data_IF_544007104372
#
_entry.id   IF_544007104372
#
_cell.length_a   1.000
_cell.length_b   1.000
_cell.length_c   1.000
_cell.angle_alpha   90.00
_cell.angle_beta   90.00
_cell.angle_gamma   90.00
#
_symmetry.space_group_name_H-M   'P 1'
#
loop_
_entity.id
_entity.type
_entity.pdbx_description
1 polymer ?
#
# COMPACT_ATOMS: atom_id res chain seq x y z
N UNK A 1 3.90 11.98 8.72
CA UNK A 1 4.21 10.97 8.61
C UNK A 1 3.57 9.93 7.71
N UNK A 2 2.13 9.99 8.67
CA UNK A 2 1.16 9.24 8.48
C UNK A 2 0.32 9.78 7.26
N UNK A 3 0.30 10.85 7.45
CA UNK A 3 -0.80 11.73 6.10
C UNK A 3 0.13 11.42 4.46
N UNK A 4 1.35 11.88 4.69
CA UNK A 4 2.04 11.47 3.36
C UNK A 4 1.87 9.59 3.22
N UNK A 5 2.06 9.47 3.83
CA UNK A 5 1.74 7.41 3.77
C UNK A 5 0.28 7.16 2.98
N UNK A 6 -0.82 7.83 3.65
CA UNK A 6 -1.90 7.91 2.84
C UNK A 6 -2.47 8.46 1.86
N UNK A 7 -1.57 9.38 1.15
CA UNK A 7 -1.68 9.91 -0.09
C UNK A 7 -1.05 8.56 -0.81
N UNK A 8 0.02 8.48 -0.94
CA UNK A 8 0.83 6.98 -1.23
C UNK A 8 -0.29 5.77 -1.44
N UNK A 9 -0.76 5.59 -0.49
CA UNK A 9 -1.57 4.74 -0.68
C UNK A 9 -2.96 4.99 -1.33
N UNK A 10 -3.58 5.69 -1.05
CA UNK A 10 -4.54 6.19 -2.18
C UNK A 10 -4.30 6.37 -3.44
N UNK A 11 -2.71 7.19 -3.95
CA UNK A 11 -2.19 7.07 -5.42
C UNK A 11 -1.85 5.64 -6.14
N UNK A 12 -1.55 4.83 -5.17
CA UNK A 12 -1.08 3.36 -5.57
C UNK A 12 -1.87 2.41 -6.01
N UNK A 13 -3.30 2.69 -4.87
CA UNK A 13 -4.74 1.69 -4.86
C UNK A 13 -4.98 2.12 -6.38
N UNK A 14 -5.41 3.43 -7.40
CA UNK A 14 -5.92 4.03 -8.35
C UNK A 14 -7.19 4.53 -7.45
N UNK A 15 -6.84 5.59 -7.00
CA UNK A 15 -8.22 5.92 -6.80
C UNK A 15 -8.19 7.68 -7.50
N UNK A 16 -9.36 7.78 -8.38
CA UNK A 16 -9.15 9.74 -8.73
C UNK A 16 -9.16 10.65 -7.60
N UNK A 17 -8.43 11.73 -7.79
CA UNK A 17 -7.92 11.99 -9.06
C UNK A 17 -6.19 11.97 -9.41
N UNK A 18 -5.77 11.51 -8.59
CA UNK A 18 -4.13 10.75 -8.48
C UNK A 18 -3.89 10.18 -9.43
N UNK A 19 -2.15 10.62 -9.71
CA UNK A 19 -1.50 10.43 -10.53
C UNK A 19 -1.41 8.74 -11.08
N UNK A 20 -1.63 7.36 -10.06
CA UNK A 20 -1.88 6.20 -10.02
C UNK A 20 -3.05 5.44 -10.70
N UNK A 21 -4.36 6.34 -10.40
CA UNK A 21 -5.29 6.16 -11.42
C UNK A 21 -5.33 6.36 -13.04
N UNK A 22 -4.19 7.29 -13.67
CA UNK A 22 -4.83 7.43 -14.67
C UNK A 22 -3.95 6.16 -15.70
N UNK A 23 -2.18 6.30 -14.84
CA UNK A 23 -1.46 5.41 -15.33
C UNK A 23 -2.30 3.62 -15.72
N UNK A 24 -2.56 3.61 -14.33
CA UNK A 24 -3.33 2.37 -14.25
C UNK A 24 -4.15 1.98 -15.24
N UNK A 25 -5.22 2.81 -15.48
CA UNK A 25 -6.14 2.46 -16.56
C UNK A 25 -5.71 2.53 -17.70
N UNK A 26 -5.13 3.18 -18.00
CA UNK A 26 -4.46 3.41 -19.46
C UNK A 26 -4.19 1.63 -19.90
N UNK A 27 -3.16 1.32 -18.92
CA UNK A 27 -2.60 0.17 -18.96
C UNK A 27 -3.86 -1.09 -18.99
N UNK A 28 -5.01 -0.84 -18.18
CA UNK A 28 -5.97 -1.54 -18.03
C UNK A 28 -6.92 -1.70 -19.17
N UNK A 29 -6.87 -0.34 -19.86
CA UNK A 29 -7.46 -0.24 -21.23
C UNK A 29 -6.58 -0.81 -22.36
N UNK A 30 -5.25 -0.55 -22.23
CA UNK A 30 -4.79 -1.53 -23.51
C UNK A 30 -4.81 -2.78 -23.21
N UNK A 31 -4.82 -3.25 -21.70
CA UNK A 31 -4.98 -4.89 -21.90
C UNK A 31 -5.95 -5.64 -22.16
N UNK A 32 -7.17 -4.76 -22.11
CA UNK A 32 -8.65 -5.39 -22.36
C UNK A 32 -8.40 -4.90 -23.69
N UNK A 33 -8.28 -4.19 -24.81
CA UNK A 33 -8.15 -4.46 -26.22
C UNK A 33 -7.49 -5.54 -26.94
N UNK A 34 -5.98 -5.59 -25.97
CA UNK A 34 -5.25 -6.44 -26.64
C UNK A 34 -5.42 -7.91 -26.20
N UNK A 35 -6.04 -8.61 -24.68
CA UNK A 35 -6.08 -9.71 -24.16
C UNK A 35 -6.71 -9.46 -23.41
N UNK A 36 -8.25 -9.91 -22.88
CA UNK A 36 -9.38 -9.30 -22.06
C UNK A 36 -8.80 -10.22 -20.64
N UNK A 37 -8.27 -11.45 -21.50
CA UNK A 37 -7.70 -12.26 -19.42
C UNK A 37 -6.48 -11.44 -18.74
N UNK A 38 -5.64 -10.77 -19.48
CA UNK A 38 -4.32 -10.24 -18.89
C UNK A 38 -5.20 -9.00 -17.78
N UNK A 39 -6.35 -8.24 -18.61
CA UNK A 39 -7.48 -7.13 -17.91
C UNK A 39 -7.90 -8.11 -17.14
N UNK A 40 -8.08 -9.25 -16.79
CA UNK A 40 -8.81 -9.63 -16.01
C UNK A 40 -8.15 -9.92 -14.65
N UNK A 41 -7.05 -10.31 -14.98
CA UNK A 41 -5.66 -10.48 -14.11
C UNK A 41 -5.28 -9.04 -12.90
N UNK A 42 -4.97 -8.00 -14.17
CA UNK A 42 -4.33 -6.90 -13.57
C UNK A 42 -5.57 -6.49 -12.68
N UNK A 43 -7.34 -6.45 -13.01
CA UNK A 43 -8.03 -5.89 -12.28
C UNK A 43 -8.12 -6.29 -10.68
N UNK A 44 -7.93 -8.12 -10.43
CA UNK A 44 -7.68 -8.62 -9.84
C UNK A 44 -6.74 -8.11 -8.92
N UNK A 45 -5.82 -7.96 -9.43
CA UNK A 45 -4.10 -7.29 -9.40
C UNK A 45 -4.15 -6.17 -8.54
N UNK A 46 -4.96 -5.15 -9.20
CA UNK A 46 -5.72 -3.41 -8.56
C UNK A 46 -6.23 -3.69 -7.58
N UNK A 47 -7.29 -4.80 -7.40
CA UNK A 47 -8.14 -5.29 -5.45
C UNK A 47 -7.36 -5.39 -5.32
N UNK A 48 -6.46 -6.31 -5.13
CA UNK A 48 -5.49 -7.10 -4.06
C UNK A 48 -4.15 -5.73 -3.71
N UNK A 49 -4.02 -5.03 -4.79
CA UNK A 49 -3.00 -3.58 -4.06
C UNK A 49 -3.78 -2.55 -3.28
N UNK A 50 -4.67 -2.40 -3.61
CA UNK A 50 -5.66 -1.62 -2.89
C UNK A 50 -5.65 -2.16 -1.06
N UNK A 51 -6.09 -3.51 -1.62
CA UNK A 51 -6.57 -4.08 0.00
C UNK A 51 -4.81 -4.25 0.65
N UNK A 52 -3.89 -4.62 -0.05
CA UNK A 52 -2.53 -4.84 0.90
C UNK A 52 -1.81 -3.41 1.56
N UNK A 53 -2.20 -2.58 0.67
CA UNK A 53 -1.58 -1.06 0.90
C UNK A 53 -2.48 -0.51 2.45
N UNK A 54 -3.85 -0.46 2.17
CA UNK A 54 -4.95 0.06 3.49
C UNK A 54 -4.56 -0.82 4.49
N UNK A 55 -4.16 -2.26 4.48
CA UNK A 55 -3.85 -3.08 5.62
C UNK A 55 -2.95 -2.81 6.06
N UNK A 56 -1.35 -2.40 5.48
CA UNK A 56 -0.35 -1.58 6.04
C UNK A 56 -0.87 -0.77 6.93
N UNK A 57 -1.45 0.14 6.11
CA UNK A 57 -1.78 1.61 6.78
C UNK A 57 -2.63 1.39 8.44
N UNK A 58 -3.83 0.94 8.34
CA UNK A 58 -4.00 0.47 9.57
C UNK A 58 -3.41 0.32 10.86
N UNK A 59 -2.47 -1.06 10.17
CA UNK A 59 -2.22 -1.62 11.08
C UNK A 59 -0.36 -1.03 11.84
N UNK A 60 -0.57 0.44 10.81
CA UNK A 60 0.88 0.97 11.21
C UNK A 60 1.11 1.79 12.08
N UNK A 61 -0.78 2.67 11.25
CA UNK A 61 -1.16 4.14 11.84
C UNK A 61 -2.10 4.51 12.60
N UNK A 62 -2.68 3.15 12.35
CA UNK A 62 -4.52 3.48 13.33
C UNK A 62 -4.48 2.42 14.14
N UNK A 63 -5.34 2.29 15.55
CA UNK A 63 -5.49 1.46 16.32
C UNK A 63 -4.74 1.98 17.74
N UNK A 64 -4.55 0.83 18.68
CA UNK A 64 -3.61 0.93 19.55
C UNK A 64 -2.26 0.75 19.52
N UNK A 65 -1.55 1.60 20.10
CA UNK A 65 0.14 1.26 19.93
C UNK A 65 0.57 -0.33 20.93
N UNK A 66 1.09 -1.27 20.03
CA UNK A 66 1.48 -2.27 20.28
C UNK A 66 2.57 -2.47 21.16
N UNK A 67 3.44 -1.27 20.63
CA UNK A 67 5.04 -1.62 21.16
C UNK A 67 5.32 -1.10 22.92
N UNK A 68 4.28 -0.62 23.41
CA UNK A 68 4.01 -0.63 24.92
C UNK A 68 3.88 -2.04 25.59
N UNK A 69 4.80 -2.95 25.66
CA UNK A 69 4.37 -4.61 26.28
C UNK A 69 5.02 -4.13 27.85
N UNK A 70 3.88 -3.56 28.47
CA UNK A 70 4.09 -3.06 30.13
C UNK A 70 5.30 -4.04 30.63
N UNK A 71 4.64 -5.27 30.24
CA UNK A 71 5.78 -6.29 30.75
C UNK A 71 6.87 -6.71 30.39
N UNK A 72 7.30 -6.45 29.38
CA UNK A 72 9.03 -6.20 28.85
C UNK A 72 9.48 -4.84 28.96
N UNK A 73 8.80 -3.87 28.94
CA UNK A 73 9.22 -2.94 30.00
C UNK A 73 9.60 -3.24 31.54
N UNK A 74 8.96 -3.59 32.09
CA UNK A 74 8.91 -4.24 33.49
C UNK A 74 10.31 -4.82 33.93
N UNK A 75 10.04 -6.15 33.14
CA UNK A 75 11.07 -7.10 32.95
C UNK A 75 13.00 -6.03 32.34
N UNK A 76 12.67 -5.20 31.41
CA UNK A 76 13.91 -4.56 30.79
C UNK A 76 14.41 -3.35 32.16
N UNK A 77 13.17 -2.64 32.56
CA UNK A 77 13.66 -2.05 33.98
C UNK A 77 14.20 -2.85 35.52
N UNK A 78 13.78 -3.69 35.79
CA UNK A 78 14.10 -4.88 36.93
C UNK A 78 15.21 -5.46 36.43
N UNK A 79 16.11 -5.59 35.09
CA UNK A 79 17.59 -5.85 34.78
C UNK A 79 18.11 -4.85 34.63
N UNK A 80 17.68 -3.81 34.02
CA UNK A 80 18.38 -2.21 34.53
C UNK A 80 18.83 -2.09 35.81
N UNK A 81 17.78 -1.95 37.15
CA UNK A 81 18.07 -1.72 38.46
C UNK A 81 18.97 -2.90 38.83
N UNK A 82 18.90 -4.10 38.42
CA UNK A 82 20.00 -5.06 38.90
C UNK A 82 21.50 -4.49 38.20
N UNK A 83 21.97 -3.97 37.72
CA UNK A 83 22.94 -3.85 36.59
C UNK A 83 23.62 -2.59 36.78
N UNK A 84 23.32 -1.11 37.31
CA UNK A 84 23.17 0.04 37.41
C UNK A 84 23.30 1.14 39.20
N UNK A 85 24.36 0.50 40.08
CA UNK A 85 24.57 1.36 40.41
C UNK A 85 24.78 2.85 40.28
N UNK A 86 23.43 3.83 40.55
CA UNK A 86 23.92 5.43 40.83
C UNK A 86 25.19 5.98 39.87
N UNK A 87 24.52 6.28 38.13
CA UNK A 87 24.56 7.66 37.36
C UNK A 87 23.50 7.33 36.10
N UNK A 88 22.72 8.40 36.00
CA UNK A 88 22.13 9.15 34.90
C UNK A 88 20.81 8.53 35.27
N UNK A 89 20.20 9.05 35.83
CA UNK A 89 18.79 9.29 35.72
C UNK A 89 17.86 10.11 34.43
N UNK A 90 18.61 11.00 34.37
CA UNK A 90 18.28 11.74 33.07
C UNK A 90 17.93 12.01 31.90
N UNK A 91 18.68 10.56 31.24
CA UNK A 91 18.66 10.62 29.74
C UNK A 91 17.48 9.35 29.40
N UNK A 92 16.38 8.73 29.99
CA UNK A 92 15.75 7.51 29.48
C UNK A 92 14.58 8.09 29.81
N UNK A 93 14.04 8.87 30.27
CA UNK A 93 12.67 9.43 29.63
C UNK A 93 12.00 9.39 28.26
N UNK A 94 13.31 9.51 27.46
CA UNK A 94 12.64 10.25 25.83
C UNK A 94 12.64 8.91 25.38
N UNK A 95 13.09 7.95 25.43
CA UNK A 95 11.83 6.91 24.57
C UNK A 95 10.80 6.01 24.63
N UNK A 96 10.33 6.70 25.70
CA UNK A 96 8.73 6.30 25.52
C UNK A 96 7.39 6.86 24.80
N UNK A 97 7.94 7.82 24.24
CA UNK A 97 6.73 8.66 23.50
C UNK A 97 7.08 8.69 21.85
N UNK A 98 5.77 8.50 21.62
CA UNK A 98 5.63 8.41 20.19
C UNK A 98 5.97 9.76 19.67
N UNK A 99 6.67 9.97 19.00
CA UNK A 99 7.06 11.64 18.28
C UNK A 99 7.00 11.58 17.08
N UNK A 100 6.65 12.46 15.93
CA UNK A 100 6.79 12.32 14.50
C UNK A 100 8.53 12.70 14.16
N UNK A 101 8.77 11.94 12.93
CA UNK A 101 9.63 11.98 12.62
C UNK A 101 10.47 13.21 12.45
N UNK A 102 11.69 12.91 12.68
CA UNK A 102 12.90 14.66 12.29
C UNK A 102 12.61 14.82 10.89
N UNK A 103 12.41 16.23 10.76
CA UNK A 103 12.81 17.33 9.30
C UNK A 103 13.03 15.81 8.18
N UNK A 104 14.37 15.63 8.46
CA UNK A 104 15.48 15.46 7.36
C UNK A 104 14.27 13.81 6.74
N UNK A 105 13.52 13.25 7.37
CA UNK A 105 12.98 12.32 7.36
C UNK A 105 11.50 12.53 6.56
N UNK A 106 10.81 13.46 7.13
CA UNK A 106 9.75 13.43 6.47
C UNK A 106 9.44 14.42 5.19
N UNK A 107 10.87 15.61 4.98
CA UNK A 107 10.72 16.18 3.96
C UNK A 107 10.84 15.33 2.54
N UNK A 108 11.05 14.18 2.46
CA UNK A 108 11.34 13.21 0.82
C UNK A 108 10.14 12.64 0.65
N UNK A 109 9.48 12.79 2.09
CA UNK A 109 7.68 12.26 1.95
C UNK A 109 6.92 13.36 1.43
N UNK A 110 7.19 14.25 1.72
CA UNK A 110 6.31 15.54 1.12
C UNK A 110 6.76 16.02 0.07
N UNK A 111 7.95 16.01 -0.06
CA UNK A 111 8.15 16.04 -1.77
C UNK A 111 7.64 15.14 -2.64
N UNK A 112 7.49 13.77 -1.76
CA UNK A 112 6.80 12.79 -3.42
C UNK A 112 5.54 12.92 -3.16
N UNK A 113 5.04 13.05 -2.03
CA UNK A 113 3.55 13.03 -1.53
C UNK A 113 2.98 14.35 -3.03
N UNK A 114 3.30 15.40 -2.55
CA UNK A 114 3.25 16.65 -3.35
C UNK A 114 2.81 16.45 -5.08
N UNK A 115 4.47 15.72 -5.45
CA UNK A 115 4.09 15.58 -6.99
C UNK A 115 2.83 13.91 -7.03
N UNK A 116 2.71 13.75 -6.61
CA UNK A 116 1.81 12.66 -6.62
C UNK A 116 0.29 12.74 -6.56
N UNK A 117 -0.23 13.95 -6.02
CA UNK A 117 -1.28 14.33 -6.31
C UNK A 117 -1.18 15.91 -7.39
N UNK A 118 -0.32 16.09 -7.81
CA UNK A 118 -0.25 17.31 -9.14
C UNK A 118 -0.39 17.03 -9.88
N UNK A 119 0.57 15.97 -10.60
CA UNK A 119 1.19 15.40 -11.70
C UNK A 119 -0.57 14.39 -12.20
N UNK A 120 -1.47 13.73 -11.31
CA UNK A 120 -3.03 13.47 -11.15
C UNK A 120 -4.01 13.82 -12.25
N UNK A 121 -3.52 15.49 -12.04
CA UNK A 121 -4.26 16.73 -13.01
C UNK A 121 -3.69 16.75 -14.18
N UNK A 122 -1.97 16.47 -14.54
CA UNK A 122 -1.50 16.53 -15.84
C UNK A 122 -1.41 15.40 -16.46
N UNK A 123 -1.70 14.34 -15.84
CA UNK A 123 -1.67 12.90 -17.02
C UNK A 123 -3.29 12.65 -17.41
N UNK A 124 -4.31 14.14 -17.75
CA UNK A 124 -5.91 13.50 -17.95
C UNK A 124 -6.13 13.29 -19.58
N UNK A 125 -6.59 12.03 -19.76
CA UNK A 125 -6.39 11.48 -21.43
C UNK A 125 -6.90 12.09 -21.98
N UNK A 126 -7.83 13.15 -21.64
CA UNK A 126 -8.60 14.46 -22.74
C UNK A 126 -6.89 15.14 -22.83
N UNK A 127 -6.19 15.45 -22.24
CA UNK A 127 -5.16 16.58 -22.43
C UNK A 127 -3.57 16.28 -21.45
N UNK A 128 -3.37 15.28 -21.93
CA UNK A 128 -2.05 15.03 -21.46
C UNK A 128 -0.99 16.17 -21.40
N UNK A 129 -0.52 16.46 -20.34
CA UNK A 129 0.95 17.26 -20.44
C UNK A 129 1.90 16.85 -20.66
N UNK A 130 1.60 15.67 -19.78
CA UNK A 130 2.92 14.42 -19.94
C UNK A 130 3.22 14.02 -20.97
N UNK A 131 2.46 13.50 -21.76
CA UNK A 131 2.49 12.66 -23.27
C UNK A 131 2.71 14.25 -24.12
N UNK A 132 2.27 14.76 -24.24
CA UNK A 132 2.30 16.20 -25.09
C UNK A 132 4.02 16.95 -24.60
N UNK A 133 4.46 16.25 -24.02
CA UNK A 133 6.21 16.70 -23.32
C UNK A 133 7.11 15.79 -24.01
N UNK A 134 6.90 14.23 -24.22
CA UNK A 134 7.41 13.26 -24.12
C UNK A 134 7.20 13.23 -25.94
N UNK A 135 5.94 13.14 -26.28
CA UNK A 135 5.37 13.08 -27.86
C UNK A 135 4.61 13.45 -28.56
N UNK A 136 4.69 14.75 -28.85
CA UNK A 136 3.32 15.68 -29.08
C UNK A 136 2.72 15.51 -30.54
N UNK A 137 2.81 14.32 -31.38
CA UNK A 137 2.64 13.79 -32.33
C UNK A 137 1.49 12.42 -32.01
N UNK A 138 2.24 11.75 -30.97
CA UNK A 138 1.42 10.66 -30.19
C UNK A 138 0.36 11.04 -29.31
N UNK A 139 0.56 12.26 -28.92
CA UNK A 139 -0.33 12.49 -27.97
C UNK A 139 -1.51 13.02 -28.32
N UNK A 140 -1.44 13.85 -29.07
CA UNK A 140 -2.66 14.30 -30.14
C UNK A 140 -3.48 13.33 -30.72
N UNK A 141 -2.68 12.36 -31.19
CA UNK A 141 -3.35 11.39 -31.74
C UNK A 141 -4.23 10.04 -30.91
N UNK A 142 -3.52 9.93 -29.63
CA UNK A 142 -4.15 9.60 -28.56
C UNK A 142 -5.34 10.24 -27.89
N UNK A 143 -5.50 11.57 -27.90
CA UNK A 143 -6.31 12.70 -27.27
C UNK A 143 -7.62 12.55 -28.21
N UNK A 144 -7.20 12.41 -29.70
CA UNK A 144 -8.57 12.29 -30.67
C UNK A 144 -8.92 11.06 -30.86
N UNK A 145 -8.62 9.90 -30.38
CA UNK A 145 -9.03 8.70 -30.27
C UNK A 145 -9.64 8.08 -29.20
N UNK A 146 -9.45 9.00 -28.05
CA UNK A 146 -9.94 8.99 -26.95
C UNK A 146 -11.59 8.86 -27.02
N UNK A 147 -12.18 7.84 -26.86
CA UNK A 147 -13.81 7.63 -26.47
C UNK A 147 -14.01 7.60 -24.97
N UNK A 148 -14.90 8.58 -24.66
CA UNK A 148 -14.85 8.36 -22.89
C UNK A 148 -16.25 7.16 -22.79
N UNK A 149 -16.96 6.81 -24.10
CA UNK A 149 -17.51 6.02 -23.88
C UNK A 149 -17.26 4.39 -23.47
N UNK A 150 -15.73 4.29 -24.32
CA UNK A 150 -14.95 2.92 -23.83
C UNK A 150 -14.83 3.05 -22.55
N UNK A 151 -13.67 4.07 -22.64
CA UNK A 151 -12.91 4.42 -21.20
C UNK A 151 -14.04 4.21 -19.75
N UNK A 152 -14.85 4.99 -19.62
CA UNK A 152 -15.72 5.05 -18.69
C UNK A 152 -16.33 3.68 -17.74
N UNK A 153 -16.58 2.79 -18.56
CA UNK A 153 -17.10 1.78 -17.91
C UNK A 153 -15.76 0.65 -17.54
N UNK A 154 -14.56 0.62 -17.94
CA UNK A 154 -12.89 0.34 -17.79
C UNK A 154 -12.87 1.07 -16.13
N UNK A 155 -12.69 2.18 -16.13
CA UNK A 155 -12.37 3.33 -15.13
C UNK A 155 -13.50 2.56 -13.88
N UNK A 156 -14.91 3.06 -14.13
CA UNK A 156 -15.78 2.50 -13.27
C UNK A 156 -15.54 1.19 -12.48
N UNK A 157 -15.16 0.11 -13.44
CA UNK A 157 -14.86 -1.34 -12.67
C UNK A 157 -13.49 -1.99 -12.08
N UNK A 158 -12.52 -0.46 -12.51
CA UNK A 158 -11.18 -0.43 -11.47
C UNK A 158 -11.34 0.25 -10.31
N UNK A 159 -11.92 1.17 -9.90
CA UNK A 159 -12.45 1.99 -9.18
C UNK A 159 -13.42 0.93 -8.27
N UNK A 160 -14.29 0.57 -8.17
CA UNK A 160 -15.10 -0.15 -8.20
C UNK A 160 -14.24 -1.26 -7.05
N UNK A 161 -13.16 -2.34 -7.65
CA UNK A 161 -12.38 -2.63 -7.17
C UNK A 161 -11.53 -2.99 -6.05
N UNK A 162 -10.82 -1.46 -6.50
CA UNK A 162 -9.87 -0.51 -5.47
C UNK A 162 -10.70 -0.42 -4.39
N UNK A 163 -11.74 -0.13 -4.49
CA UNK A 163 -12.71 0.80 -3.27
C UNK A 163 -13.37 -0.32 -2.12
N UNK A 164 -13.65 -2.07 -3.36
CA UNK A 164 -14.14 -3.53 -2.64
C UNK A 164 -12.82 -3.27 -1.44
N UNK A 165 -11.38 -3.23 -2.08
CA UNK A 165 -10.10 -3.92 -1.70
C UNK A 165 -9.84 -3.02 -0.14
N UNK A 166 -10.03 -1.74 -0.97
CA UNK A 166 -10.05 -0.88 1.16
C UNK A 166 -10.93 -1.07 1.78
N UNK A 167 -12.27 -1.18 1.52
CA UNK A 167 -13.96 -1.29 2.45
C UNK A 167 -13.09 -2.87 3.28
N UNK A 168 -12.79 -3.72 2.73
CA UNK A 168 -12.42 -4.98 2.97
C UNK A 168 -11.34 -4.55 4.30
N UNK A 169 -10.28 -3.74 4.01
CA UNK A 169 -9.40 -3.75 4.47
C UNK A 169 -9.63 -3.19 5.91
N UNK A 170 -10.45 -1.86 5.30
CA UNK A 170 -10.91 -1.26 6.47
C UNK A 170 -11.80 -1.97 7.57
N UNK A 171 -12.73 -2.71 7.09
CA UNK A 171 -13.49 -3.76 8.05
C UNK A 171 -12.81 -4.79 8.64
N UNK A 172 -11.68 -5.31 8.27
CA UNK A 172 -10.91 -6.40 8.57
C UNK A 172 -9.96 -6.35 10.06
N UNK A 173 -9.80 -4.83 9.59
CA UNK A 173 -8.05 -4.23 9.86
C UNK A 173 -7.90 -3.23 11.37
N UNK A 174 -8.95 -2.22 10.63
CA UNK A 174 -10.00 -0.81 11.57
C UNK A 174 -10.96 -1.55 12.69
N UNK A 175 -11.83 -1.47 12.01
CA UNK A 175 -13.36 -2.09 12.71
C UNK A 175 -12.87 -3.29 13.19
N UNK A 176 -12.30 -4.47 13.29
CA UNK A 176 -11.70 -5.55 13.80
C UNK A 176 -13.13 -6.87 13.67
N UNK A 177 -14.46 -6.36 12.71
CA UNK A 177 -15.18 -6.85 12.57
C UNK A 177 -15.32 -8.10 12.00
N UNK A 178 -14.36 -8.42 10.68
CA UNK A 178 -13.85 -9.72 10.42
C UNK A 178 -12.75 -9.75 10.62
N UNK A 179 -12.38 -11.53 11.55
CA UNK A 179 -10.94 -11.95 11.38
C UNK A 179 -10.70 -12.70 9.80
N UNK A 180 -9.99 -11.66 9.17
CA UNK A 180 -9.99 -12.67 7.79
C UNK A 180 -8.83 -13.50 7.69
N UNK A 181 -7.88 -13.37 8.49
CA UNK A 181 -6.80 -14.56 8.82
C UNK A 181 -7.20 -15.86 8.95
N UNK A 182 -7.98 -15.62 10.38
CA UNK A 182 -8.64 -16.61 11.07
C UNK A 182 -10.14 -17.63 9.94
N UNK A 183 -10.63 -16.66 9.14
CA UNK A 183 -11.36 -17.32 8.10
C UNK A 183 -11.04 -17.85 7.28
N UNK A 184 -9.67 -17.24 6.60
CA UNK A 184 -9.08 -17.65 5.68
C UNK A 184 -8.40 -18.90 5.99
N UNK A 185 -7.79 -19.03 7.35
CA UNK A 185 -6.77 -20.63 7.73
C UNK A 185 -7.92 -21.46 7.96
N UNK A 186 -9.15 -21.38 8.68
CA UNK A 186 -10.26 -22.65 8.63
C UNK A 186 -10.58 -22.61 7.40
N UNK A 187 -10.91 -21.64 6.42
CA UNK A 187 -11.49 -22.40 4.92
C UNK A 187 -10.12 -23.10 4.41
N UNK A 188 -9.31 -22.41 3.56
CA UNK A 188 -8.15 -23.06 2.94
C UNK A 188 -6.92 -23.64 3.59
N UNK A 189 -6.98 -24.15 4.69
CA UNK A 189 -5.98 -24.87 5.15
C UNK A 189 -4.55 -25.26 4.59
N UNK A 190 -4.81 -25.87 3.90
CA UNK A 190 -3.50 -25.88 2.95
C UNK A 190 -2.81 -25.19 2.00
N UNK A 191 -3.96 -24.24 1.86
CA UNK A 191 -3.08 -22.93 0.92
C UNK A 191 -2.66 -22.12 2.08
N UNK A 192 -3.02 -21.65 3.52
CA UNK A 192 -2.38 -21.05 4.49
C UNK A 192 -0.99 -21.59 4.79
N UNK A 193 -0.85 -23.39 5.10
CA UNK A 193 0.06 -23.75 5.28
C UNK A 193 1.21 -23.80 4.19
N UNK A 194 1.18 -23.50 3.22
CA UNK A 194 1.59 -23.25 2.21
C UNK A 194 2.48 -21.96 1.84
N UNK A 195 1.28 -20.61 2.61
CA UNK A 195 1.87 -19.56 2.90
C UNK A 195 2.51 -19.44 4.36
N UNK A 196 2.03 -19.96 5.17
CA UNK A 196 2.91 -19.42 6.69
C UNK A 196 4.08 -19.99 6.16
N UNK A 197 4.98 -21.16 5.12
CA UNK A 197 6.16 -21.67 4.91
C UNK A 197 6.87 -20.71 4.27
N UNK A 198 6.48 -19.66 3.91
CA UNK A 198 7.15 -18.98 2.55
C UNK A 198 7.37 -19.80 1.22
N UNK A 199 6.52 -20.38 0.99
CA UNK A 199 6.16 -20.99 -0.14
C UNK A 199 7.10 -22.39 -0.50
N UNK A 200 7.82 -22.65 0.94
CA UNK A 200 8.79 -23.82 1.36
C UNK A 200 10.65 -23.29 0.58
N UNK A 201 10.36 -21.50 -0.38
CA UNK A 201 11.37 -21.30 -0.89
C UNK A 201 12.69 -21.90 -0.02
N UNK A 202 12.17 -21.38 1.36
CA UNK A 202 13.62 -21.59 2.33
C UNK A 202 14.32 -22.70 2.28
N UNK A 203 13.62 -24.06 2.36
CA UNK A 203 13.70 -25.50 2.46
C UNK A 203 14.48 -25.96 1.12
N UNK A 204 13.94 -25.48 -0.07
CA UNK A 204 14.97 -25.55 -1.35
C UNK A 204 15.89 -24.79 -1.46
N UNK A 205 16.31 -23.85 -1.28
CA UNK A 205 17.39 -22.70 -1.41
C UNK A 205 18.29 -23.88 -0.16
N UNK A 206 17.84 -24.17 0.68
CA UNK A 206 19.15 -24.86 1.58
C UNK A 206 19.17 -26.23 1.16
N UNK A 207 17.95 -26.60 0.37
CA UNK A 207 18.58 -28.28 -0.54
C UNK A 207 19.34 -28.23 -1.97
N UNK A 208 19.45 -27.10 -2.00
CA UNK A 208 20.03 -27.00 -3.33
C UNK A 208 21.14 -26.69 -3.21
N UNK A 209 21.30 -25.40 -2.43
CA UNK A 209 22.80 -24.79 -2.50
C UNK A 209 23.56 -24.64 -1.08
N UNK A 210 22.89 -25.25 0.37
CA UNK A 210 23.70 -25.63 1.60
C UNK A 210 24.24 -26.91 1.54
N UNK A 211 23.57 -28.02 0.98
CA UNK A 211 23.94 -29.49 1.07
C UNK A 211 24.21 -29.61 -0.40
#
# INVERSE_FOLDING_TARGET
TSTTFLIGCVAISGIPPLAGFWSKDEILGNAFISFPAFWFVGLLTAGMTAFYMFRLYFLTFEGDFRGENKELQKELLIASKTNLDEENEEEHEEHGSIHESPWSMTFPLVFLAVPSVIIGFMGLPWDSKIANLLDPEEAETAAKAFELKEFLPLAIASVLIASAGIIIAYQAYFVKKINLSVLFAEKFPSINRFLSNKWYLDDINEKLFVK
#
